data_IF_788550935823
#
_entry.id   IF_788550935823
#
_cell.length_a   1.000
_cell.length_b   1.000
_cell.length_c   1.000
_cell.angle_alpha   90.00
_cell.angle_beta   90.00
_cell.angle_gamma   90.00
#
_symmetry.space_group_name_H-M   'P 1'
#
loop_
_entity.id
_entity.type
_entity.pdbx_description
1 polymer ?
#
# COMPACT_ATOMS: atom_id res chain seq x y z
N UNK A 1 -7.77 8.79 -68.43
CA UNK A 1 -7.13 8.84 -67.23
C UNK A 1 -6.34 10.24 -67.28
N UNK A 2 -6.28 10.72 -65.58
CA UNK A 2 -5.57 11.48 -65.13
C UNK A 2 -4.46 11.04 -64.85
N UNK A 3 -3.06 11.14 -65.42
CA UNK A 3 -2.06 10.88 -65.11
C UNK A 3 -1.23 12.08 -63.94
N UNK A 4 -1.48 11.73 -62.58
CA UNK A 4 -0.40 12.63 -62.20
C UNK A 4 0.65 12.40 -61.95
N UNK A 5 2.16 13.22 -61.69
CA UNK A 5 3.17 13.12 -61.71
C UNK A 5 2.98 12.94 -60.33
N UNK A 6 4.14 11.64 -60.04
CA UNK A 6 4.04 11.00 -58.61
C UNK A 6 4.71 11.60 -57.71
N UNK A 7 3.97 12.08 -56.36
CA UNK A 7 4.20 13.10 -55.17
C UNK A 7 5.00 12.14 -54.09
N UNK A 8 6.56 12.48 -54.44
CA UNK A 8 7.43 12.09 -53.89
C UNK A 8 6.95 12.09 -51.98
N UNK A 9 6.63 12.91 -51.42
CA UNK A 9 5.70 12.88 -50.16
C UNK A 9 4.91 12.04 -49.69
N UNK A 10 4.10 11.74 -50.79
CA UNK A 10 2.82 10.26 -50.66
C UNK A 10 3.80 9.46 -50.36
N UNK A 11 4.54 8.97 -51.13
CA UNK A 11 5.22 7.99 -50.80
C UNK A 11 6.54 7.94 -49.89
N UNK A 12 6.74 8.62 -49.52
CA UNK A 12 7.62 8.92 -48.28
C UNK A 12 6.93 8.44 -46.86
N UNK A 13 5.37 9.56 -47.19
CA UNK A 13 4.41 9.03 -45.87
C UNK A 13 4.07 7.83 -45.89
N UNK A 14 3.97 6.92 -47.00
CA UNK A 14 3.59 5.72 -46.96
C UNK A 14 4.69 4.77 -46.34
N UNK A 15 6.20 4.94 -46.71
CA UNK A 15 7.38 4.16 -46.31
C UNK A 15 6.88 4.56 -44.83
N UNK A 16 6.71 5.95 -44.20
CA UNK A 16 6.74 6.09 -42.72
C UNK A 16 5.12 5.49 -41.99
N UNK A 17 4.28 5.22 -43.07
CA UNK A 17 3.55 4.33 -42.46
C UNK A 17 3.54 3.49 -41.94
N UNK A 18 4.41 2.34 -42.54
CA UNK A 18 4.77 1.54 -42.83
C UNK A 18 5.90 1.13 -41.48
N UNK A 19 6.71 1.76 -41.67
CA UNK A 19 7.54 2.17 -40.59
C UNK A 19 7.08 2.44 -39.38
N UNK A 20 5.64 2.81 -39.31
CA UNK A 20 5.03 2.93 -38.05
C UNK A 20 4.26 1.25 -37.86
N UNK A 21 3.48 0.53 -38.41
CA UNK A 21 3.16 -0.28 -38.72
C UNK A 21 4.47 -1.40 -38.06
N UNK A 22 5.22 -1.10 -38.41
CA UNK A 22 6.59 -2.33 -38.40
C UNK A 22 6.66 -2.04 -36.69
N UNK A 23 7.36 -0.94 -36.75
CA UNK A 23 7.81 -0.60 -35.25
C UNK A 23 6.28 -0.48 -34.11
N UNK A 24 5.12 -0.63 -34.00
CA UNK A 24 4.13 -1.06 -33.57
C UNK A 24 4.39 -2.50 -33.38
N UNK A 25 4.40 -3.56 -34.33
CA UNK A 25 4.67 -4.78 -33.86
C UNK A 25 6.03 -5.27 -33.11
N UNK A 26 7.22 -4.73 -33.15
CA UNK A 26 8.05 -4.54 -33.12
C UNK A 26 8.43 -4.53 -31.07
N UNK A 27 7.90 -3.19 -30.84
CA UNK A 27 7.24 -2.86 -29.71
C UNK A 27 6.28 -2.40 -29.25
N UNK A 28 5.78 -3.27 -28.99
CA UNK A 28 4.01 -2.89 -29.34
C UNK A 28 3.75 -2.16 -27.88
N UNK A 29 4.22 -2.57 -26.60
CA UNK A 29 4.45 -1.58 -25.06
C UNK A 29 4.76 -0.13 -25.36
N UNK A 30 5.31 0.08 -26.59
CA UNK A 30 5.60 1.52 -26.46
C UNK A 30 4.12 2.49 -26.80
N UNK A 31 3.93 3.64 -26.10
CA UNK A 31 2.67 3.96 -25.78
C UNK A 31 2.99 5.15 -27.03
N UNK A 32 1.31 4.80 -27.38
CA UNK A 32 0.96 5.18 -28.88
C UNK A 32 1.35 7.15 -29.16
N UNK A 33 1.51 7.64 -27.97
CA UNK A 33 1.97 9.35 -28.11
C UNK A 33 3.45 9.49 -28.46
N UNK A 34 3.95 8.49 -27.79
CA UNK A 34 5.57 8.55 -28.16
C UNK A 34 5.95 7.62 -28.99
N UNK A 35 5.08 6.54 -29.79
CA UNK A 35 5.24 5.86 -31.12
C UNK A 35 5.15 6.86 -32.05
N UNK A 36 4.13 7.88 -32.13
CA UNK A 36 3.58 7.78 -33.50
C UNK A 36 4.84 9.61 -33.00
N UNK A 37 5.22 10.03 -32.15
CA UNK A 37 6.03 11.45 -32.16
C UNK A 37 7.28 10.52 -32.69
N UNK A 38 7.79 9.60 -32.20
CA UNK A 38 8.97 8.89 -32.99
C UNK A 38 9.05 8.63 -34.68
N UNK A 39 8.06 8.38 -34.88
CA UNK A 39 7.99 8.43 -36.44
C UNK A 39 7.50 9.63 -36.93
N UNK A 40 7.24 10.47 -36.78
CA UNK A 40 7.10 12.16 -37.24
C UNK A 40 8.19 12.94 -37.24
N UNK A 41 9.33 12.85 -36.09
CA UNK A 41 10.67 13.03 -36.09
C UNK A 41 11.58 13.23 -36.78
N UNK A 42 11.56 14.25 -37.49
CA UNK A 42 12.98 14.64 -38.44
C UNK A 42 11.89 14.23 -39.77
N UNK A 43 10.85 14.75 -40.22
CA UNK A 43 9.57 14.67 -40.94
C UNK A 43 9.36 15.77 -41.62
N UNK A 44 9.75 16.08 -43.04
CA UNK A 44 8.92 17.74 -43.42
C UNK A 44 7.70 18.19 -43.03
N UNK A 45 7.18 18.87 -43.74
CA UNK A 45 6.50 19.45 -43.45
C UNK A 45 4.85 18.88 -44.41
N UNK A 46 5.27 18.81 -45.43
CA UNK A 46 4.65 18.35 -46.53
C UNK A 46 4.31 16.62 -46.57
N UNK A 47 5.28 16.06 -46.25
CA UNK A 47 5.28 14.48 -45.95
C UNK A 47 4.69 14.59 -44.44
N UNK A 48 4.39 14.98 -43.29
CA UNK A 48 3.76 15.66 -42.58
C UNK A 48 2.33 15.29 -42.42
N UNK A 49 1.99 16.06 -43.45
CA UNK A 49 0.33 16.53 -43.22
C UNK A 49 -0.12 15.06 -44.30
N UNK A 50 0.94 14.93 -44.99
CA UNK A 50 0.58 13.71 -46.08
C UNK A 50 0.43 12.21 -45.61
N UNK A 51 1.09 12.11 -44.17
CA UNK A 51 0.92 11.06 -43.34
C UNK A 51 -0.51 11.12 -42.55
N UNK A 52 -1.56 12.23 -42.94
CA UNK A 52 -2.46 12.10 -41.72
C UNK A 52 -2.43 12.34 -40.48
N UNK A 53 -3.50 12.37 -39.83
CA UNK A 53 -3.23 13.14 -38.35
C UNK A 53 -2.87 12.10 -37.42
N UNK A 54 -2.59 12.30 -36.11
CA UNK A 54 -2.38 11.89 -35.38
C UNK A 54 -3.06 10.31 -34.99
N UNK A 55 -4.70 11.11 -34.95
CA UNK A 55 -5.96 9.87 -34.78
C UNK A 55 -5.84 8.72 -35.93
N UNK A 56 -5.73 8.99 -37.02
CA UNK A 56 -5.26 8.03 -37.79
C UNK A 56 -3.96 7.03 -37.96
N UNK A 57 -3.00 8.14 -37.66
CA UNK A 57 -1.55 6.70 -36.79
C UNK A 57 -1.81 6.25 -36.33
N UNK A 58 -2.66 6.79 -35.02
CA UNK A 58 -2.97 5.49 -33.76
C UNK A 58 -4.28 4.67 -34.08
N UNK A 59 -4.99 4.95 -34.56
CA UNK A 59 -6.08 3.92 -35.74
C UNK A 59 -5.29 2.50 -35.85
N UNK A 60 -4.18 3.46 -36.67
CA UNK A 60 -3.36 2.34 -37.56
C UNK A 60 -2.22 1.29 -36.79
N UNK A 61 -1.53 1.99 -35.70
CA UNK A 61 -0.85 1.15 -34.92
C UNK A 61 -1.87 0.33 -33.94
N UNK A 62 -2.74 0.69 -33.73
CA UNK A 62 -3.86 0.04 -32.62
C UNK A 62 -4.23 -1.11 -33.75
N UNK A 63 -4.74 -0.81 -34.83
CA UNK A 63 -4.97 -2.30 -36.02
C UNK A 63 -3.59 -3.30 -36.26
N UNK A 64 -2.53 -3.05 -36.15
CA UNK A 64 -1.60 -3.73 -36.27
C UNK A 64 -1.46 -4.41 -34.70
N UNK A 65 -1.34 -4.01 -33.38
CA UNK A 65 -1.16 -3.96 -32.63
C UNK A 65 -2.56 -5.21 -32.23
N UNK A 66 -3.63 -5.23 -32.61
CA UNK A 66 -5.12 -5.55 -32.57
C UNK A 66 -4.57 -6.93 -33.65
N UNK A 67 -3.68 -7.39 -34.10
CA UNK A 67 -3.80 -8.67 -35.33
C UNK A 67 -2.76 -9.20 -34.57
N UNK A 68 -1.72 -8.36 -33.69
CA UNK A 68 -0.66 -9.72 -32.13
C UNK A 68 -1.72 -10.32 -31.27
N UNK A 69 -2.65 -9.43 -30.94
CA UNK A 69 -3.60 -9.04 -29.16
C UNK A 69 -4.61 -9.55 -29.57
N UNK A 70 -5.54 -9.45 -30.59
CA UNK A 70 -6.57 -9.89 -30.57
C UNK A 70 -7.35 -8.19 -30.64
N UNK A 71 -8.79 -8.26 -30.72
CA UNK A 71 -9.92 -7.26 -30.42
C UNK A 71 -9.87 -7.07 -28.92
N UNK A 72 -9.73 -5.96 -28.41
CA UNK A 72 -10.20 -5.64 -26.83
C UNK A 72 -11.76 -5.86 -27.20
N UNK A 73 -12.41 -7.40 -26.46
CA UNK A 73 -13.85 -7.45 -26.01
C UNK A 73 -13.71 -7.34 -24.75
N UNK A 74 -14.62 -6.40 -24.19
CA UNK A 74 -15.47 -6.42 -23.07
C UNK A 74 -16.37 -7.34 -22.59
N UNK A 75 -16.63 -8.19 -23.02
CA UNK A 75 -17.35 -9.33 -22.44
C UNK A 75 -15.92 -10.30 -22.38
N UNK A 76 -15.47 -10.72 -21.34
CA UNK A 76 -14.53 -12.30 -21.33
C UNK A 76 -15.03 -12.95 -20.31
N UNK A 77 -15.43 -14.02 -20.27
CA UNK A 77 -16.01 -15.03 -19.22
C UNK A 77 -14.51 -15.65 -19.44
N UNK A 78 -15.42 -16.82 -18.23
CA UNK A 78 -14.17 -17.51 -17.29
C UNK A 78 -13.95 -18.60 -17.94
N UNK A 79 -14.95 -18.50 -18.52
CA UNK A 79 -14.48 -20.19 -19.72
C UNK A 79 -13.20 -19.66 -21.02
N UNK A 80 -13.40 -18.16 -20.98
CA UNK A 80 -12.26 -17.58 -21.95
C UNK A 80 -11.18 -17.39 -21.32
N UNK A 81 -11.16 -16.99 -19.75
CA UNK A 81 -9.83 -16.91 -19.33
C UNK A 81 -8.90 -18.21 -19.42
N UNK A 82 -9.81 -19.50 -18.91
CA UNK A 82 -8.68 -20.93 -18.95
C UNK A 82 -7.91 -21.14 -20.30
N UNK A 83 -8.94 -20.99 -21.27
CA UNK A 83 -8.18 -21.04 -22.72
C UNK A 83 -7.54 -20.19 -23.07
N UNK A 84 -7.29 -18.71 -22.46
CA UNK A 84 -6.10 -17.62 -22.92
C UNK A 84 -4.45 -18.55 -23.27
N UNK A 85 -4.08 -18.23 -24.35
CA UNK A 85 -2.97 -18.40 -24.78
C UNK A 85 -2.33 -16.93 -24.92
N UNK A 86 -1.53 -16.90 -23.92
CA UNK A 86 -0.50 -15.99 -24.22
C UNK A 86 0.76 -15.15 -25.40
N UNK A 87 0.11 -14.26 -26.16
CA UNK A 87 1.63 -14.34 -27.19
C UNK A 87 2.84 -14.40 -26.87
N UNK A 88 3.98 -14.64 -27.58
CA UNK A 88 5.25 -14.91 -27.11
C UNK A 88 6.29 -13.46 -26.70
N UNK A 89 5.15 -11.87 -27.39
CA UNK A 89 5.68 -10.81 -27.08
C UNK A 89 5.23 -10.17 -25.50
N UNK A 90 4.50 -10.60 -25.11
CA UNK A 90 4.08 -11.16 -23.54
C UNK A 90 4.43 -11.38 -22.36
N UNK A 91 4.77 -12.65 -22.90
CA UNK A 91 6.21 -13.44 -21.56
C UNK A 91 6.97 -13.46 -21.80
N UNK A 92 8.01 -12.97 -22.97
CA UNK A 92 9.33 -12.68 -22.80
C UNK A 92 9.60 -11.17 -23.29
N UNK A 93 10.73 -11.27 -22.53
CA UNK A 93 11.72 -9.85 -22.76
C UNK A 93 13.17 -10.28 -22.69
N UNK A 94 13.70 -9.77 -23.87
CA UNK A 94 15.53 -9.88 -23.92
C UNK A 94 15.74 -11.14 -23.81
N UNK A 95 14.93 -12.37 -24.08
CA UNK A 95 15.41 -13.51 -24.95
C UNK A 95 14.76 -14.70 -23.02
N UNK A 96 14.34 -13.90 -22.31
CA UNK A 96 14.01 -14.64 -20.63
C UNK A 96 12.21 -14.25 -21.23
N UNK A 97 11.62 -15.83 -20.24
CA UNK A 97 10.80 -15.52 -20.39
C UNK A 97 10.08 -14.64 -18.62
N UNK A 98 9.21 -14.08 -18.86
CA UNK A 98 8.64 -13.61 -18.10
C UNK A 98 7.54 -13.84 -17.23
N UNK A 99 6.84 -15.08 -17.39
CA UNK A 99 5.70 -15.59 -17.14
C UNK A 99 5.87 -16.42 -16.01
N UNK A 100 5.74 -16.25 -14.82
CA UNK A 100 7.26 -16.85 -13.71
C UNK A 100 5.82 -18.06 -13.57
N UNK A 101 4.38 -17.92 -13.44
CA UNK A 101 3.37 -19.11 -13.00
C UNK A 101 2.58 -19.02 -13.24
N UNK A 102 1.60 -19.82 -13.85
CA UNK A 102 0.29 -20.37 -14.10
C UNK A 102 -0.02 -21.32 -13.65
N UNK A 103 -1.66 -20.74 -12.29
CA UNK A 103 -1.41 -21.97 -11.80
C UNK A 103 -3.20 -22.57 -12.79
N UNK A 104 -2.80 -23.07 -13.81
CA UNK A 104 -3.83 -23.46 -14.38
C UNK A 104 -3.10 -24.70 -14.78
N UNK A 105 -1.85 -24.84 -14.60
CA UNK A 105 -0.72 -26.07 -14.42
C UNK A 105 -0.64 -26.73 -12.80
N UNK A 106 -1.03 -25.82 -12.39
CA UNK A 106 -1.29 -26.71 -10.68
C UNK A 106 -2.48 -27.14 -10.14
N UNK A 107 -4.00 -26.43 -10.53
CA UNK A 107 -4.67 -26.19 -10.45
C UNK A 107 -6.15 -26.26 -11.63
N UNK A 108 -6.08 -27.72 -11.78
CA UNK A 108 -6.57 -28.42 -13.33
C UNK A 108 -7.90 -28.19 -13.21
N UNK A 109 -9.08 -28.06 -12.56
CA UNK A 109 -9.87 -28.08 -12.25
C UNK A 109 -10.60 -27.25 -11.88
N UNK A 110 -9.63 -25.63 -11.42
CA UNK A 110 -10.16 -24.20 -11.11
C UNK A 110 -10.68 -23.52 -12.07
N UNK A 111 -11.14 -22.72 -11.93
CA UNK A 111 -11.43 -21.70 -13.19
C UNK A 111 -11.38 -19.98 -12.78
N UNK A 112 -10.64 -20.17 -11.86
CA UNK A 112 -10.38 -18.92 -11.25
C UNK A 112 -8.49 -18.61 -11.13
N UNK A 113 -7.34 -17.98 -12.39
CA UNK A 113 -6.36 -18.81 -12.76
C UNK A 113 -5.65 -17.60 -12.07
N UNK A 114 -4.49 -17.76 -11.22
CA UNK A 114 -3.37 -16.67 -10.77
C UNK A 114 -2.44 -16.43 -12.03
N UNK A 115 -1.78 -15.63 -12.04
CA UNK A 115 -0.67 -15.22 -13.51
C UNK A 115 0.50 -14.47 -12.73
N UNK A 116 1.46 -14.96 -12.46
CA UNK A 116 2.49 -14.28 -12.29
C UNK A 116 3.81 -14.13 -13.26
N UNK A 117 3.75 -12.41 -13.13
CA UNK A 117 4.55 -12.39 -14.06
C UNK A 117 6.22 -11.32 -13.40
N UNK A 118 7.64 -12.30 -13.84
CA UNK A 118 8.71 -11.37 -13.28
C UNK A 118 9.70 -11.86 -14.20
N UNK A 119 10.14 -10.99 -14.01
CA UNK A 119 11.74 -11.10 -14.97
C UNK A 119 13.05 -11.53 -14.00
N UNK A 120 13.39 -12.58 -14.19
CA UNK A 120 14.43 -13.18 -13.74
C UNK A 120 15.43 -12.31 -12.77
N UNK A 121 15.77 -10.89 -13.88
CA UNK A 121 16.77 -10.29 -13.16
C UNK A 121 16.08 -9.21 -12.27
N UNK A 122 14.50 -9.34 -12.25
CA UNK A 122 13.91 -8.56 -11.01
C UNK A 122 13.90 -9.17 -10.21
N UNK A 123 13.79 -10.44 -10.14
CA UNK A 123 13.58 -11.44 -9.00
C UNK A 123 14.92 -11.68 -8.45
N UNK A 124 16.20 -11.29 -8.84
CA UNK A 124 17.41 -11.50 -8.30
C UNK A 124 17.60 -9.97 -7.08
N UNK A 125 16.87 -8.69 -7.99
CA UNK A 125 17.06 -7.35 -7.50
C UNK A 125 16.05 -7.62 -6.13
N UNK A 126 14.96 -8.22 -6.23
CA UNK A 126 13.99 -8.29 -4.88
C UNK A 126 14.90 -9.52 -3.80
N UNK A 127 15.26 -10.83 -4.13
CA UNK A 127 16.03 -11.36 -3.39
C UNK A 127 17.04 -10.39 -2.76
N UNK A 128 18.06 -10.05 -3.13
CA UNK A 128 18.92 -8.74 -2.71
C UNK A 128 18.44 -8.11 -1.32
N UNK A 129 16.91 -7.79 -1.24
CA UNK A 129 16.58 -6.41 -0.16
C UNK A 129 16.09 -7.35 0.79
N UNK A 130 15.83 -6.72 1.77
CA UNK A 130 15.17 -7.16 3.10
C UNK A 130 14.14 -6.62 3.63
N UNK A 131 13.86 -5.62 2.33
CA UNK A 131 12.01 -5.02 3.03
C UNK A 131 11.45 -4.67 1.65
N UNK A 132 10.72 -5.91 1.94
CA UNK A 132 9.45 -5.82 0.63
C UNK A 132 8.40 -4.80 0.92
N UNK A 133 8.23 -4.46 -0.24
CA UNK A 133 6.22 -4.20 -0.20
C UNK A 133 5.41 -4.91 -1.22
N UNK A 134 4.50 -4.71 -0.76
CA UNK A 134 3.30 -5.87 -1.73
C UNK A 134 1.92 -4.62 -1.78
N UNK A 135 1.16 -4.20 -2.62
CA UNK A 135 0.12 -3.90 -2.84
C UNK A 135 -0.98 -4.23 -3.96
N UNK A 136 -2.18 -4.10 -4.59
CA UNK A 136 -2.57 -4.31 -5.31
C UNK A 136 -3.29 -2.73 -5.76
N UNK A 137 -3.58 -2.97 -7.37
CA UNK A 137 -4.38 -2.06 -8.39
C UNK A 137 -5.12 -2.16 -8.96
N UNK A 138 -6.71 -1.84 -8.63
CA UNK A 138 -7.56 -2.66 -9.32
C UNK A 138 -7.81 -1.85 -10.45
N UNK A 139 -7.66 -0.65 -11.00
CA UNK A 139 -7.60 -0.01 -12.43
C UNK A 139 -7.18 -0.11 -13.50
N UNK A 140 -5.93 -1.43 -13.17
CA UNK A 140 -4.71 -1.26 -14.23
C UNK A 140 -5.66 -2.93 -14.24
N UNK A 141 -6.08 -3.55 -13.50
CA UNK A 141 -6.30 -5.06 -13.88
C UNK A 141 -6.99 -5.21 -15.05
N UNK A 142 -6.43 -5.80 -15.88
CA UNK A 142 -7.40 -6.30 -16.90
C UNK A 142 -8.83 -7.41 -17.13
N UNK A 143 -9.68 -6.95 -17.13
CA UNK A 143 -10.80 -7.86 -17.13
C UNK A 143 -10.53 -9.32 -17.74
N UNK A 144 -11.16 -10.33 -17.06
CA UNK A 144 -12.17 -10.40 -15.83
C UNK A 144 -11.13 -10.64 -14.54
N UNK A 145 -9.93 -10.36 -14.62
CA UNK A 145 -8.85 -10.19 -13.25
C UNK A 145 -9.48 -9.03 -12.52
N UNK A 146 -9.62 -9.31 -11.43
CA UNK A 146 -10.44 -8.14 -10.10
C UNK A 146 -9.14 -6.88 -10.14
N UNK A 147 -7.94 -7.72 -9.81
CA UNK A 147 -6.69 -6.58 -9.83
C UNK A 147 -5.33 -7.64 -9.88
N UNK A 148 -4.53 -6.44 -9.98
CA UNK A 148 -2.71 -6.40 -10.30
C UNK A 148 -2.66 -6.61 -9.00
N UNK A 149 -1.76 -7.65 -8.23
CA UNK A 149 -1.04 -7.46 -7.27
C UNK A 149 -0.10 -6.93 -7.93
N UNK A 150 1.24 -6.40 -7.04
CA UNK A 150 2.05 -6.25 -7.26
C UNK A 150 3.14 -6.04 -6.15
N UNK A 151 4.37 -6.84 -6.13
CA UNK A 151 5.63 -7.38 -5.62
C UNK A 151 6.79 -6.36 -5.75
N UNK A 152 7.73 -5.84 -5.14
CA UNK A 152 8.56 -4.70 -5.19
C UNK A 152 9.06 -4.89 -3.99
N UNK A 153 10.75 -4.41 -4.20
CA UNK A 153 11.37 -4.18 -3.02
C UNK A 153 12.12 -2.41 -2.59
N UNK A 154 12.24 -1.99 -1.43
CA UNK A 154 12.48 -0.70 -1.34
C UNK A 154 14.29 -0.94 -1.41
N UNK A 155 14.47 -0.30 -2.72
CA UNK A 155 16.25 -0.13 -2.55
C UNK A 155 16.88 1.50 -2.74
N UNK A 156 17.55 2.14 -2.18
CA UNK A 156 17.84 3.10 -1.65
C UNK A 156 16.98 4.17 -2.13
N UNK A 157 15.73 3.93 -1.09
CA UNK A 157 14.71 4.75 -0.81
C UNK A 157 13.52 4.89 -1.73
N UNK A 158 13.91 4.00 -2.86
CA UNK A 158 13.22 3.94 -3.89
C UNK A 158 12.49 2.57 -3.66
N UNK A 159 10.92 2.63 -4.59
CA UNK A 159 9.81 1.34 -4.56
C UNK A 159 10.46 0.73 -6.63
N UNK A 160 11.42 -0.11 -5.84
CA UNK A 160 11.27 -1.51 -7.73
C UNK A 160 10.24 -2.29 -7.77
N UNK A 161 9.99 -2.00 -8.89
CA UNK A 161 8.87 -3.56 -8.27
C UNK A 161 9.22 -4.67 -9.40
N UNK A 162 9.40 -5.66 -8.64
CA UNK A 162 9.97 -6.81 -9.38
C UNK A 162 8.78 -7.83 -9.90
N UNK A 163 7.71 -7.69 -9.57
CA UNK A 163 6.72 -8.77 -9.81
C UNK A 163 5.26 -7.72 -10.16
N UNK A 164 4.84 -8.62 -11.11
CA UNK A 164 3.21 -8.44 -11.35
C UNK A 164 2.44 -9.59 -11.31
N UNK A 165 1.46 -10.11 -10.19
CA UNK A 165 0.33 -11.11 -10.32
C UNK A 165 -1.00 -10.39 -11.00
N UNK A 166 -1.99 -11.42 -12.06
CA UNK A 166 -3.21 -11.13 -12.08
C UNK A 166 -3.72 -12.04 -11.42
N UNK A 167 -4.84 -11.20 -9.96
CA UNK A 167 -5.55 -12.38 -9.40
C UNK A 167 -7.01 -11.97 -9.40
N UNK A 168 -7.93 -13.59 -9.40
CA UNK A 168 -9.16 -13.43 -10.11
C UNK A 168 -10.31 -12.50 -9.32
N UNK A 169 -9.58 -12.99 -8.04
CA UNK A 169 -10.38 -12.09 -6.86
C UNK A 169 -9.25 -11.59 -4.89
N UNK A 170 -10.32 -10.85 -4.32
CA UNK A 170 -9.44 -10.62 -3.35
C UNK A 170 -9.65 -12.06 -1.96
N UNK A 171 -8.44 -12.33 -1.82
CA UNK A 171 -8.59 -13.26 -0.90
C UNK A 171 -7.72 -13.92 -0.17
N UNK A 172 -7.13 -13.90 0.72
CA UNK A 172 -5.68 -14.40 1.35
C UNK A 172 -5.41 -15.48 0.13
N UNK A 173 -5.84 -16.92 0.33
CA UNK A 173 -5.68 -17.84 -0.60
C UNK A 173 -5.01 -17.28 -2.37
N UNK A 174 -5.59 -16.56 -3.00
CA UNK A 174 -4.79 -16.11 -4.07
C UNK A 174 -3.74 -15.16 -3.43
N UNK A 175 -3.74 -14.53 -2.69
CA UNK A 175 -2.11 -13.80 -2.43
C UNK A 175 -1.12 -14.48 -1.89
N UNK A 176 -1.37 -15.69 -1.41
CA UNK A 176 -0.53 -16.61 -0.71
C UNK A 176 0.20 -17.46 -1.76
N UNK A 177 -0.69 -17.87 -2.79
CA UNK A 177 -0.28 -18.55 -4.09
C UNK A 177 0.37 -18.06 -4.61
N UNK A 178 0.27 -16.44 -5.24
CA UNK A 178 1.11 -15.34 -5.48
C UNK A 178 2.73 -15.63 -4.60
N UNK A 179 2.31 -15.54 -4.02
CA UNK A 179 3.74 -15.19 -2.50
C UNK A 179 4.43 -16.13 -2.91
N UNK A 180 4.03 -17.55 -2.51
CA UNK A 180 4.76 -18.75 -2.67
C UNK A 180 5.10 -18.74 -4.21
N UNK A 181 5.05 -18.53 -5.29
CA UNK A 181 4.84 -18.49 -6.27
C UNK A 181 6.65 -17.84 -6.65
N UNK A 182 6.59 -16.21 -5.95
CA UNK A 182 7.73 -15.71 -6.18
C UNK A 182 9.49 -16.41 -4.97
N UNK A 183 8.40 -16.91 -3.43
CA UNK A 183 9.41 -17.27 -3.03
C UNK A 183 9.99 -18.67 -3.42
N UNK A 184 9.50 -19.44 -4.04
CA UNK A 184 9.78 -20.76 -4.68
C UNK A 184 10.97 -20.22 -6.58
N UNK A 185 10.63 -19.26 -6.34
CA UNK A 185 11.86 -18.58 -7.47
C UNK A 185 13.06 -17.78 -7.34
N UNK A 186 12.73 -17.49 -6.45
CA UNK A 186 13.60 -16.67 -5.42
C UNK A 186 14.55 -17.19 -4.15
N UNK A 187 16.09 -17.18 -4.17
CA UNK A 187 16.92 -17.61 -3.36
C UNK A 187 17.75 -16.39 -2.81
N UNK A 188 17.75 -16.46 -1.57
CA UNK A 188 16.75 -16.41 -0.81
C UNK A 188 15.74 -15.44 -0.50
N UNK A 189 14.47 -16.28 -0.01
CA UNK A 189 13.34 -15.69 -0.08
C UNK A 189 12.91 -15.13 1.36
N UNK A 190 13.90 -14.31 1.77
CA UNK A 190 13.68 -14.21 2.98
C UNK A 190 13.79 -12.48 3.38
N UNK A 191 12.64 -11.70 3.48
CA UNK A 191 12.20 -10.68 3.76
C UNK A 191 12.27 -10.36 5.27
N UNK A 192 13.08 -9.20 5.65
CA UNK A 192 12.91 -9.06 7.32
C UNK A 192 11.54 -8.17 7.47
N UNK A 193 11.56 -7.08 6.36
CA UNK A 193 10.09 -6.74 6.72
C UNK A 193 9.32 -6.84 5.30
N UNK A 194 7.67 -6.93 5.74
CA UNK A 194 6.87 -6.59 4.46
C UNK A 194 5.86 -5.57 4.95
N UNK A 195 6.07 -4.32 4.04
CA UNK A 195 5.13 -3.22 3.26
C UNK A 195 3.69 -3.28 2.98
N UNK A 196 2.43 -3.42 3.50
CA UNK A 196 1.38 -3.68 2.97
C UNK A 196 0.43 -2.67 2.95
N UNK A 197 -0.44 -2.42 2.17
CA UNK A 197 -1.98 -2.13 2.23
C UNK A 197 -2.69 -1.69 3.09
N UNK A 198 -2.39 -1.97 4.48
CA UNK A 198 -3.39 -2.53 5.19
C UNK A 198 -4.71 -3.66 4.99
N UNK A 199 -4.61 -4.27 3.74
CA UNK A 199 -5.64 -4.97 3.61
C UNK A 199 -5.53 -6.02 4.61
N UNK A 200 -6.31 -6.61 4.87
CA UNK A 200 -6.63 -7.66 5.78
C UNK A 200 -5.89 -9.50 5.08
N UNK A 201 -6.62 -9.82 4.49
CA UNK A 201 -5.97 -10.91 3.49
C UNK A 201 -4.77 -10.85 3.29
N UNK A 202 -3.97 -9.90 2.61
CA UNK A 202 -2.81 -9.46 2.22
C UNK A 202 -1.78 -9.46 3.26
N UNK A 203 -2.37 -8.90 4.37
CA UNK A 203 -1.21 -8.97 6.06
C UNK A 203 -1.41 -10.54 5.84
N UNK A 204 -2.23 -11.29 6.25
CA UNK A 204 -2.76 -12.84 6.56
C UNK A 204 -1.67 -13.60 5.63
N UNK A 205 -1.60 -13.03 4.11
CA UNK A 205 -1.29 -14.02 3.16
C UNK A 205 0.29 -14.00 3.30
N UNK A 206 1.07 -12.80 3.35
CA UNK A 206 2.38 -11.99 3.80
C UNK A 206 2.48 -12.78 4.89
N UNK A 207 2.14 -12.74 6.40
CA UNK A 207 2.63 -13.76 7.54
C UNK A 207 2.66 -15.02 7.23
N UNK A 208 1.77 -15.70 6.56
CA UNK A 208 1.80 -17.37 6.11
C UNK A 208 2.73 -17.60 5.16
N UNK A 209 3.37 -16.88 4.02
CA UNK A 209 4.08 -17.28 3.13
C UNK A 209 5.82 -16.59 3.65
N UNK A 210 5.96 -15.37 4.65
CA UNK A 210 7.08 -15.52 5.49
C UNK A 210 6.81 -15.04 6.95
N UNK A 211 6.65 -15.99 7.48
CA UNK A 211 6.59 -16.00 9.07
C UNK A 211 7.42 -15.19 9.71
N UNK A 212 8.84 -15.46 9.58
CA UNK A 212 10.22 -14.63 9.85
C UNK A 212 10.06 -13.31 9.61
N UNK A 213 9.20 -12.55 8.89
CA UNK A 213 8.98 -11.44 8.04
C UNK A 213 8.32 -10.58 9.16
N UNK A 214 8.68 -9.37 9.34
CA UNK A 214 7.64 -8.33 10.26
C UNK A 214 6.56 -7.91 9.15
N UNK A 215 5.47 -7.84 9.14
CA UNK A 215 4.38 -6.97 8.28
C UNK A 215 4.06 -5.76 8.71
N UNK A 216 4.00 -4.96 7.99
CA UNK A 216 3.64 -3.51 8.94
C UNK A 216 2.93 -2.64 7.51
N UNK A 217 2.57 -1.78 8.20
CA UNK A 217 1.60 -0.91 6.86
C UNK A 217 1.90 0.24 5.77
N UNK A 218 2.21 0.56 5.09
CA UNK A 218 2.30 1.69 4.00
C UNK A 218 1.69 2.76 4.73
N UNK A 219 3.22 3.97 5.22
CA UNK A 219 2.63 5.03 5.68
C UNK A 219 1.99 5.91 4.38
N UNK A 220 2.26 5.78 3.18
CA UNK A 220 1.42 6.48 2.13
C UNK A 220 0.09 5.84 2.43
N UNK A 221 -0.96 4.34 2.29
CA UNK A 221 -1.64 4.57 2.54
C UNK A 221 -2.85 5.08 3.93
N UNK A 222 -2.11 4.54 5.10
CA UNK A 222 -2.25 5.45 5.83
C UNK A 222 -2.50 7.41 6.17
N UNK A 223 -1.78 8.06 5.53
CA UNK A 223 -1.08 9.73 5.28
C UNK A 223 -3.22 9.82 4.20
N UNK A 224 -3.61 8.90 2.68
CA UNK A 224 -4.20 8.86 2.15
C UNK A 224 -5.88 8.43 3.05
N UNK A 225 -5.84 7.77 4.09
CA UNK A 225 -6.74 7.13 5.35
C UNK A 225 -7.43 8.39 5.65
N UNK A 226 -6.52 8.83 6.63
CA UNK A 226 -6.09 9.81 7.47
C UNK A 226 -7.34 11.35 6.28
N UNK A 227 -6.65 11.65 5.22
CA UNK A 227 -6.74 12.45 4.78
C UNK A 227 -8.05 12.50 3.74
N UNK A 228 -8.89 10.83 3.49
CA UNK A 228 -9.99 10.75 2.97
C UNK A 228 -11.12 10.74 4.07
N UNK A 229 -10.67 10.41 5.33
CA UNK A 229 -11.76 10.62 6.67
C UNK A 229 -11.60 11.90 7.20
N UNK A 230 -10.61 12.91 6.82
CA UNK A 230 -11.00 14.46 6.99
C UNK A 230 -11.78 15.11 6.34
N UNK A 231 -11.72 14.58 5.04
CA UNK A 231 -12.83 15.19 3.72
C UNK A 231 -14.25 14.47 4.19
N UNK A 232 -14.52 13.28 4.57
CA UNK A 232 -15.43 12.73 5.06
C UNK A 232 -16.42 13.45 6.02
N UNK A 233 -15.64 13.91 7.25
CA UNK A 233 -15.81 14.74 8.51
C UNK A 233 -16.08 16.22 8.10
N UNK A 234 -16.01 16.91 6.38
CA UNK A 234 -15.86 18.25 5.98
C UNK A 234 -15.03 18.74 7.29
N UNK A 235 -14.26 18.56 7.69
CA UNK A 235 -13.21 19.12 8.37
C UNK A 235 -11.89 20.59 7.62
N UNK A 236 -12.52 20.50 6.34
CA UNK A 236 -11.50 20.94 5.36
C UNK A 236 -12.14 22.77 5.79
N UNK A 237 -12.90 22.77 6.19
CA UNK A 237 -13.52 24.63 6.66
C UNK A 237 -12.77 24.73 7.76
N UNK A 238 -12.54 23.81 9.21
CA UNK A 238 -11.85 24.82 9.84
C UNK A 238 -10.18 24.47 9.76
N UNK A 239 -10.06 23.45 8.77
CA UNK A 239 -8.56 23.62 8.28
C UNK A 239 -8.42 24.95 7.44
N UNK A 240 -9.62 25.33 6.68
CA UNK A 240 -8.71 26.39 5.30
C UNK A 240 -8.83 27.98 5.47
N UNK A 241 -9.12 28.24 7.16
CA UNK A 241 -9.25 29.81 7.53
C UNK A 241 -7.82 30.12 7.71
N UNK A 242 -7.52 31.02 7.14
CA UNK A 242 -6.31 31.73 8.02
C UNK A 242 -6.27 32.31 9.00
N UNK A 243 -5.43 31.95 9.75
CA UNK A 243 -4.98 32.26 10.89
C UNK A 243 -5.72 32.47 12.74
N UNK A 244 -6.78 31.29 12.30
CA UNK A 244 -7.58 31.13 13.31
C UNK A 244 -7.19 30.37 14.69
N UNK A 245 -6.96 30.25 15.87
CA UNK A 245 -6.35 29.54 16.93
C UNK A 245 -7.11 28.08 16.50
N UNK A 246 -8.52 28.18 16.58
CA UNK A 246 -8.69 26.79 16.02
C UNK A 246 -8.29 25.80 14.55
N UNK A 247 -8.42 26.82 13.59
CA UNK A 247 -7.11 26.42 12.21
C UNK A 247 -5.57 26.00 12.94
N UNK A 248 -5.53 26.66 13.71
CA UNK A 248 -3.92 26.25 14.28
C UNK A 248 -3.85 24.55 14.96
N UNK A 249 -4.74 24.37 15.97
CA UNK A 249 -5.22 23.59 16.39
C UNK A 249 -5.49 22.66 15.39
N UNK A 250 -6.60 22.53 14.41
CA UNK A 250 -6.94 21.23 13.55
C UNK A 250 -5.65 21.21 12.04
N UNK A 251 -5.22 22.41 12.11
CA UNK A 251 -3.76 21.12 11.33
C UNK A 251 -2.78 21.17 11.92
N UNK A 252 -2.19 21.38 13.56
CA UNK A 252 -1.45 21.04 13.99
C UNK A 252 -1.90 19.45 14.77
N UNK A 253 -3.01 19.33 14.94
CA UNK A 253 -3.66 17.54 15.34
C UNK A 253 -3.65 17.02 14.26
N UNK A 254 -4.05 17.06 12.58
CA UNK A 254 -3.64 16.54 11.73
C UNK A 254 -2.22 15.75 11.76
N UNK A 255 -1.49 16.83 11.38
CA UNK A 255 -0.08 16.88 11.26
C UNK A 255 0.78 15.89 12.18
N UNK A 256 0.78 15.94 13.34
CA UNK A 256 0.84 15.53 14.86
C UNK A 256 0.23 13.54 14.81
N UNK A 257 -0.92 13.33 14.28
CA UNK A 257 -1.37 12.60 13.84
C UNK A 257 -0.72 11.45 12.85
N UNK A 258 -0.66 12.42 11.98
CA UNK A 258 0.64 11.72 10.65
C UNK A 258 1.92 11.31 11.56
N UNK A 259 2.28 11.94 12.37
CA UNK A 259 3.65 11.69 12.93
C UNK A 259 3.46 10.35 14.08
N UNK A 260 2.64 10.24 14.47
CA UNK A 260 2.73 8.79 15.42
C UNK A 260 2.63 7.63 14.49
N UNK A 261 2.79 7.70 13.45
CA UNK A 261 3.31 6.41 12.32
C UNK A 261 4.73 6.32 12.42
N UNK A 262 5.46 7.67 13.16
CA UNK A 262 7.06 7.72 13.46
C UNK A 262 7.85 7.36 14.18
N UNK A 263 6.77 6.99 15.42
CA UNK A 263 7.78 7.10 16.78
C UNK A 263 7.12 5.66 17.46
N UNK A 264 7.84 5.73 18.72
CA UNK A 264 7.85 4.37 18.97
C UNK A 264 6.37 3.86 19.75
N UNK A 265 5.97 2.38 19.61
CA UNK A 265 4.63 2.13 20.02
C UNK A 265 4.75 2.49 21.18
N UNK A 266 5.87 1.76 22.33
CA UNK A 266 5.06 2.21 23.57
C UNK A 266 5.45 3.89 24.07
N UNK A 267 5.26 4.58 22.94
CA UNK A 267 4.81 6.28 23.53
C UNK A 267 3.53 6.49 22.35
N UNK A 268 3.35 5.71 21.42
CA UNK A 268 2.61 6.08 20.54
C UNK A 268 0.69 7.24 21.69
N UNK A 269 0.79 5.97 22.28
CA UNK A 269 -1.07 6.03 23.59
C UNK A 269 -0.50 7.48 24.36
N UNK A 270 0.22 7.74 24.90
CA UNK A 270 0.86 8.86 25.83
C UNK A 270 0.88 10.03 24.62
N UNK A 271 1.31 10.14 23.62
CA UNK A 271 2.00 11.01 22.60
C UNK A 271 0.36 11.96 21.99
N UNK A 272 -0.97 10.38 21.97
CA UNK A 272 -2.14 10.55 21.35
C UNK A 272 -2.88 11.60 22.30
N UNK A 273 -2.88 11.22 23.40
CA UNK A 273 -3.71 12.06 24.39
C UNK A 273 -2.97 13.49 24.53
N UNK A 274 -1.81 13.81 24.69
CA UNK A 274 -1.31 15.10 24.25
C UNK A 274 -1.90 15.62 23.34
N UNK A 275 -2.08 14.90 22.32
CA UNK A 275 -2.95 15.57 21.30
C UNK A 275 -4.12 15.81 21.51
N UNK A 276 -4.64 14.99 21.81
CA UNK A 276 -6.32 15.00 22.50
C UNK A 276 -6.49 16.47 23.05
N UNK A 277 -5.55 17.00 24.57
CA UNK A 277 -5.38 18.02 25.30
C UNK A 277 -5.17 19.06 24.54
N UNK A 278 -4.94 19.58 23.92
CA UNK A 278 -4.42 20.09 22.86
C UNK A 278 -6.19 20.51 21.63
N UNK A 279 -6.33 19.87 21.52
CA UNK A 279 -7.72 19.50 20.50
C UNK A 279 -8.85 19.49 21.20
N UNK A 280 -9.49 18.98 22.13
CA UNK A 280 -10.80 18.76 22.68
C UNK A 280 -11.73 19.63 22.81
N UNK A 281 -10.60 21.13 22.80
CA UNK A 281 -11.55 22.08 22.60
C UNK A 281 -12.06 22.76 21.18
N UNK A 282 -11.85 22.25 20.35
CA UNK A 282 -12.63 21.88 18.89
C UNK A 282 -13.46 20.74 18.77
N UNK A 283 -14.68 20.75 19.25
CA UNK A 283 -15.49 19.70 19.05
C UNK A 283 -15.42 18.93 17.75
N UNK A 284 -15.50 19.62 16.67
CA UNK A 284 -15.04 18.98 15.52
C UNK A 284 -14.36 18.10 14.94
N UNK A 285 -13.50 18.26 15.67
CA UNK A 285 -12.33 16.90 15.86
C UNK A 285 -12.32 15.77 16.76
N UNK A 286 -13.59 15.70 17.27
CA UNK A 286 -13.53 14.59 18.27
C UNK A 286 -13.96 13.50 17.46
N UNK A 287 -14.62 13.63 16.50
CA UNK A 287 -15.24 12.61 15.79
C UNK A 287 -13.69 11.98 14.79
N UNK A 288 -12.67 12.72 14.95
CA UNK A 288 -11.48 12.42 14.16
C UNK A 288 -10.95 11.52 14.57
N UNK A 289 -10.17 12.12 16.06
CA UNK A 289 -9.67 11.09 16.99
C UNK A 289 -10.21 9.91 17.38
N UNK A 290 -11.80 9.85 17.60
CA UNK A 290 -11.98 8.48 18.13
C UNK A 290 -11.84 7.69 16.68
N UNK A 291 -11.57 8.04 15.38
CA UNK A 291 -11.85 7.40 14.13
C UNK A 291 -9.96 6.85 14.48
N UNK A 292 -9.41 7.70 14.71
CA UNK A 292 -7.94 7.84 14.36
C UNK A 292 -7.38 6.47 15.81
N UNK A 293 -7.90 6.93 17.20
CA UNK A 293 -7.34 5.84 18.21
C UNK A 293 -8.33 4.17 18.01
N UNK A 294 -9.44 4.33 17.26
CA UNK A 294 -9.94 3.53 17.11
C UNK A 294 -9.58 2.27 16.07
N UNK A 295 -9.14 3.06 15.34
CA UNK A 295 -8.60 2.61 13.53
C UNK A 295 -7.19 1.45 14.25
N UNK A 296 -6.20 2.50 14.78
CA UNK A 296 -4.80 2.55 14.84
C UNK A 296 -4.00 2.47 16.09
N UNK A 297 -4.75 2.34 17.62
CA UNK A 297 -3.94 2.53 18.75
C UNK A 297 -4.88 1.71 19.54
N UNK A 298 -6.36 1.52 19.42
CA UNK A 298 -6.75 1.07 20.26
C UNK A 298 -7.87 1.35 21.32
N UNK A 299 -8.98 1.28 22.05
CA UNK A 299 -9.94 2.44 22.32
C UNK A 299 -9.81 1.72 24.22
N UNK A 300 -9.98 2.20 25.11
CA UNK A 300 -10.15 1.97 26.40
C UNK A 300 -11.93 1.52 26.77
N UNK A 301 -12.61 0.80 27.46
CA UNK A 301 -13.45 0.53 27.62
C UNK A 301 -14.36 1.96 27.81
N UNK A 302 -14.28 2.91 28.25
CA UNK A 302 -14.41 4.27 28.56
C UNK A 302 -14.58 4.70 27.24
N UNK A 303 -13.81 4.64 26.36
CA UNK A 303 -13.62 5.34 24.96
C UNK A 303 -15.01 4.57 24.16
N UNK A 304 -14.61 3.14 24.31
CA UNK A 304 -15.83 3.18 23.23
C UNK A 304 -16.51 3.02 23.39
N UNK A 305 -17.37 2.79 24.83
CA UNK A 305 -19.00 3.46 25.29
C UNK A 305 -19.49 4.55 24.76
N UNK A 306 -18.06 5.51 25.29
CA UNK A 306 -18.66 7.11 24.99
C UNK A 306 -18.51 7.37 23.79
N UNK A 307 -17.84 6.97 22.72
CA UNK A 307 -17.80 6.74 21.43
C UNK A 307 -17.10 8.63 21.02
N UNK A 308 -17.18 9.29 20.28
CA UNK A 308 -16.36 10.89 20.32
C UNK A 308 -16.51 11.59 20.95
N UNK A 309 -17.86 11.39 22.38
CA UNK A 309 -17.96 12.50 23.27
C UNK A 309 -16.53 12.16 24.42
N UNK A 310 -15.89 10.73 23.89
CA UNK A 310 -14.63 11.21 24.88
C UNK A 310 -13.55 12.11 25.06
N UNK A 311 -13.53 12.49 23.26
CA UNK A 311 -12.20 13.38 23.14
C UNK A 311 -12.58 14.46 22.78
N UNK A 312 -14.14 15.20 23.31
CA UNK A 312 -15.25 16.20 23.09
C UNK A 312 -14.31 17.43 23.89
N UNK A 313 -15.31 18.25 24.63
CA UNK A 313 -14.75 19.07 25.68
C UNK A 313 -14.59 18.98 26.98
N UNK A 314 -15.58 17.41 27.25
CA UNK A 314 -15.23 16.64 28.74
C UNK A 314 -13.93 16.34 28.74
N UNK A 315 -13.08 16.34 27.79
CA UNK A 315 -12.28 15.38 27.59
C UNK A 315 -11.55 15.47 29.13
N UNK A 316 -10.83 16.80 29.83
CA UNK A 316 -10.28 16.89 30.89
C UNK A 316 -10.82 16.49 31.99
N UNK A 317 -12.30 16.16 32.22
CA UNK A 317 -12.55 15.71 33.04
C UNK A 317 -12.62 13.52 32.99
N UNK A 318 -12.68 13.52 31.65
CA UNK A 318 -12.62 12.23 31.77
C UNK A 318 -11.50 11.40 31.18
N UNK A 319 -10.29 11.93 31.76
CA UNK A 319 -8.80 11.81 31.89
C UNK A 319 -8.36 10.98 33.39
N UNK A 320 -9.06 10.70 34.45
CA UNK A 320 -9.24 10.33 35.51
C UNK A 320 -9.51 8.66 35.24
N UNK A 321 -10.00 8.46 33.76
CA UNK A 321 -10.30 6.61 33.72
C UNK A 321 -9.17 6.39 32.67
N UNK A 322 -8.27 7.29 32.28
CA UNK A 322 -7.52 6.83 31.03
C UNK A 322 -5.72 6.98 31.94
N UNK A 323 -5.32 5.39 32.18
CA UNK A 323 -4.09 5.66 33.11
C UNK A 323 -2.97 5.84 31.77
N UNK A 324 -2.37 7.03 32.26
CA UNK A 324 -1.19 7.49 31.24
C UNK A 324 -0.53 6.19 32.11
N UNK A 325 0.02 5.59 31.54
CA UNK A 325 1.40 4.27 32.23
C UNK A 325 2.50 5.55 33.12
N UNK A 326 3.07 4.42 33.78
CA UNK A 326 4.23 5.13 34.99
C UNK A 326 4.96 6.30 34.19
N UNK A 327 5.54 6.94 34.84
CA UNK A 327 7.02 7.88 34.24
C UNK A 327 7.89 7.20 33.80
N UNK A 328 8.39 6.97 32.49
CA UNK A 328 9.90 6.41 32.18
C UNK A 328 10.50 7.01 33.33
N UNK A 329 11.21 6.27 33.62
CA UNK A 329 12.65 6.67 34.32
C UNK A 329 13.76 6.82 33.43
N UNK A 330 14.20 8.01 32.93
CA UNK A 330 15.66 7.93 31.74
C UNK A 330 16.80 8.27 32.24
N UNK A 331 17.11 7.92 33.88
CA UNK A 331 18.32 7.31 34.81
C UNK A 331 19.21 6.78 34.55
N UNK A 332 18.92 5.68 33.64
CA UNK A 332 20.31 4.63 33.19
C UNK A 332 19.82 4.22 31.61
N UNK A 333 20.29 5.59 30.61
CA UNK A 333 20.52 4.68 29.43
C UNK A 333 21.80 5.54 28.44
N UNK A 334 22.80 5.24 29.65
CA UNK A 334 24.01 5.00 28.65
C UNK A 334 24.03 3.48 28.07
N UNK A 335 23.91 3.75 26.88
CA UNK A 335 23.56 2.31 26.30
C UNK A 335 24.53 2.93 24.67
N UNK A 336 25.51 2.14 24.93
CA UNK A 336 26.53 2.10 23.07
C UNK A 336 25.32 0.76 22.89
N UNK A 337 25.39 0.72 21.13
CA UNK A 337 24.89 -0.01 20.37
C UNK A 337 24.90 -1.54 21.07
N UNK A 338 23.60 -2.00 21.54
CA UNK A 338 23.41 -3.26 22.11
C UNK A 338 21.70 -3.65 21.39
N UNK A 339 21.22 -4.88 20.80
CA UNK A 339 20.04 -4.94 20.38
C UNK A 339 19.37 -5.25 22.21
N UNK A 340 18.26 -3.89 22.19
CA UNK A 340 17.78 -4.42 23.24
C UNK A 340 16.14 -4.84 23.02
N UNK A 341 16.36 -5.98 22.91
CA UNK A 341 14.45 -7.04 23.18
C UNK A 341 13.87 -6.57 24.54
N UNK A 342 13.09 -5.54 24.24
CA UNK A 342 12.11 -4.58 25.27
C UNK A 342 11.17 -5.78 25.56
N UNK A 343 11.35 -6.57 26.66
CA UNK A 343 10.53 -7.34 27.80
C UNK A 343 9.54 -6.24 28.49
N UNK A 344 8.76 -5.56 27.75
CA UNK A 344 7.68 -5.32 28.66
C UNK A 344 6.73 -6.21 28.06
N UNK A 345 5.66 -6.59 29.08
CA UNK A 345 4.26 -7.91 28.87
C UNK A 345 3.92 -6.97 28.20
N UNK A 346 2.99 -7.31 27.19
CA UNK A 346 1.91 -6.81 26.29
C UNK A 346 0.87 -6.57 26.50
N UNK A 347 0.29 -5.53 26.33
CA UNK A 347 -1.18 -5.30 26.87
C UNK A 347 -1.95 -6.05 26.82
N UNK A 348 -2.86 -6.72 27.63
CA UNK A 348 -4.20 -7.65 27.23
C UNK A 348 -5.09 -7.40 26.16
N UNK A 349 -4.92 -7.95 25.22
CA UNK A 349 -5.79 -8.02 24.20
C UNK A 349 -7.19 -8.41 24.19
N UNK A 350 -8.12 -8.10 23.53
CA UNK A 350 -9.33 -8.77 23.57
C UNK A 350 -9.42 -10.21 22.73
N UNK A 351 -9.25 -11.42 23.23
CA UNK A 351 -9.22 -12.42 21.92
C UNK A 351 -10.64 -12.71 21.30
N UNK A 352 -10.48 -12.18 20.17
CA UNK A 352 -12.16 -13.28 19.31
C UNK A 352 -11.93 -14.39 19.11
N UNK A 353 -12.86 -15.15 19.75
CA UNK A 353 -13.01 -16.25 19.34
C UNK A 353 -13.88 -16.48 18.62
N UNK A 354 -14.07 -16.78 17.24
CA UNK A 354 -14.46 -17.36 16.26
C UNK A 354 -15.59 -18.60 17.12
N UNK A 355 -17.02 -18.52 16.82
CA UNK A 355 -17.98 -18.66 17.76
C UNK A 355 -18.28 -20.08 17.32
N UNK A 356 -17.91 -21.62 17.75
CA UNK A 356 -18.54 -22.40 17.80
C UNK A 356 -19.03 -23.54 18.98
N UNK A 357 -20.54 -23.90 19.27
CA UNK A 357 -20.48 -24.09 20.39
C UNK A 357 -20.33 -25.84 20.67
N UNK A 358 -19.40 -26.02 21.51
CA UNK A 358 -19.54 -27.15 22.37
C UNK A 358 -19.40 -27.43 23.93
N UNK A 359 -19.78 -28.41 24.39
CA UNK A 359 -19.83 -27.55 25.99
C UNK A 359 -18.43 -28.58 26.69
N UNK A 360 -17.70 -27.48 27.25
CA UNK A 360 -16.48 -27.95 27.72
C UNK A 360 -16.61 -27.28 29.49
N UNK A 361 -16.61 -29.10 30.30
CA UNK A 361 -17.05 -28.88 31.49
C UNK A 361 -16.35 -28.17 32.35
N UNK A 362 -16.61 -27.60 33.61
CA UNK A 362 -16.06 -27.00 34.22
C UNK A 362 -15.23 -27.59 35.41
N UNK A 363 -14.42 -27.76 35.43
CA UNK A 363 -12.51 -27.82 36.44
C UNK A 363 -12.42 -26.55 36.52
N UNK A 364 -12.59 -26.26 37.85
CA UNK A 364 -12.35 -25.27 39.28
C UNK A 364 -11.30 -25.25 39.41
N UNK A 365 -10.14 -23.86 38.66
CA UNK A 365 -8.90 -23.42 39.18
C UNK A 365 -9.30 -22.18 39.33
N UNK A 366 -8.92 -21.60 40.49
CA UNK A 366 -9.42 -20.53 41.07
C UNK A 366 -8.28 -19.63 41.03
N UNK A 367 -7.38 -19.34 39.85
CA UNK A 367 -6.74 -18.17 40.13
C UNK A 367 -7.53 -16.81 40.26
N UNK A 368 -6.88 -16.34 41.10
CA UNK A 368 -7.49 -14.58 41.86
C UNK A 368 -7.12 -13.82 40.18
N UNK A 369 -8.20 -13.39 39.72
CA UNK A 369 -8.26 -12.70 38.59
C UNK A 369 -7.50 -11.44 39.24
N UNK A 370 -6.51 -10.75 38.69
CA UNK A 370 -6.44 -9.15 38.92
C UNK A 370 -7.33 -8.37 38.27
N UNK A 371 -8.06 -7.31 39.05
CA UNK A 371 -8.81 -6.14 38.31
C UNK A 371 -8.35 -5.41 37.85
N UNK A 372 -7.08 -4.67 37.80
CA UNK A 372 -7.17 -3.15 37.81
C UNK A 372 -6.35 -3.01 36.48
N UNK A 373 -6.59 -4.04 35.40
CA UNK A 373 -5.95 -3.35 34.16
C UNK A 373 -7.10 -3.12 33.06
N UNK A 374 -7.23 -1.91 32.99
CA UNK A 374 -8.39 -1.67 32.03
C UNK A 374 -8.35 -1.93 30.74
N UNK A 375 -9.54 -2.81 30.43
CA UNK A 375 -9.41 -3.62 28.87
C UNK A 375 -9.56 -2.43 27.65
N UNK A 376 -8.70 -2.80 27.03
CA UNK A 376 -8.00 -2.34 25.49
C UNK A 376 -9.01 -3.25 24.38
N UNK A 377 -9.80 -2.57 23.74
CA UNK A 377 -9.96 -3.19 22.20
C UNK A 377 -9.22 -2.86 21.34
N UNK A 378 -8.91 -4.00 20.72
CA UNK A 378 -7.78 -4.52 20.03
C UNK A 378 -8.22 -3.17 18.77
N UNK A 379 -7.04 -2.44 17.82
CA UNK A 379 -7.11 -1.27 17.12
C UNK A 379 -7.41 -2.43 15.59
N UNK A 380 -8.17 -1.68 14.49
CA UNK A 380 -8.49 -2.12 13.18
C UNK A 380 -7.01 -2.63 12.46
N UNK A 381 -6.37 -1.79 12.72
CA UNK A 381 -4.81 -1.59 12.15
C UNK A 381 -3.55 -0.72 13.06
N UNK A 382 -3.11 -1.69 14.06
CA UNK A 382 -2.24 -1.11 14.90
C UNK A 382 -1.10 -0.59 14.23
N UNK A 383 -0.81 0.71 14.80
CA UNK A 383 0.69 1.92 14.64
C UNK A 383 1.93 0.82 14.88
N UNK A 384 2.16 -0.07 13.91
CA UNK A 384 3.42 -0.74 13.52
C UNK A 384 4.46 -0.14 12.88
N UNK A 385 5.49 0.90 13.44
CA UNK A 385 6.10 1.54 12.69
C UNK A 385 6.18 1.93 11.07
N UNK A 386 5.60 2.48 10.68
CA UNK A 386 5.39 2.75 9.57
C UNK A 386 6.63 3.38 8.23
N UNK A 387 7.36 2.90 7.79
CA UNK A 387 8.67 3.09 6.76
C UNK A 387 9.40 4.36 7.27
N UNK A 388 9.90 4.69 8.52
CA UNK A 388 11.28 5.59 8.57
C UNK A 388 12.46 4.74 8.66
N UNK A 389 13.13 5.37 7.56
CA UNK A 389 14.73 4.99 7.69
C UNK A 389 14.98 5.38 9.00
N UNK A 390 16.37 3.54 9.53
CA UNK A 390 16.97 3.68 10.47
C UNK A 390 17.39 5.31 11.03
N UNK A 391 17.65 5.64 10.03
CA UNK A 391 18.28 6.96 9.92
C UNK A 391 17.06 8.18 10.58
N UNK A 392 16.12 8.04 9.84
CA UNK A 392 15.41 9.07 10.50
C UNK A 392 14.97 8.74 11.49
N UNK A 393 14.54 7.19 11.92
CA UNK A 393 13.95 6.91 13.40
C UNK A 393 15.07 7.81 14.66
N UNK A 394 16.19 7.58 14.04
CA UNK A 394 17.36 8.10 15.02
C UNK A 394 17.11 9.46 15.26
N UNK A 395 16.90 10.53 13.90
CA UNK A 395 16.92 11.75 13.45
C UNK A 395 15.42 12.26 14.73
N UNK A 396 14.52 11.42 15.11
CA UNK A 396 13.23 11.70 15.21
C UNK A 396 13.61 11.52 16.63
N UNK A 397 14.05 10.50 17.05
CA UNK A 397 14.63 10.42 18.75
C UNK A 397 15.30 11.20 19.05
N UNK A 398 16.20 11.75 18.31
CA UNK A 398 17.17 13.05 19.16
C UNK A 398 16.64 13.84 19.26
N UNK A 399 15.66 14.67 18.27
CA UNK A 399 14.58 15.69 17.82
C UNK A 399 13.43 15.82 19.10
N UNK A 400 12.36 14.45 19.13
CA UNK A 400 12.04 13.98 20.67
C UNK A 400 12.53 14.55 21.76
N UNK A 401 13.74 14.10 21.73
CA UNK A 401 14.12 13.87 22.82
C UNK A 401 14.80 15.62 23.31
N UNK A 402 15.28 16.18 22.44
CA UNK A 402 15.41 17.78 22.37
C UNK A 402 13.66 18.57 22.76
N UNK A 403 13.28 18.22 22.25
CA UNK A 403 11.66 18.99 22.86
C UNK A 403 11.10 18.40 24.18
N UNK A 404 11.48 17.40 24.46
CA UNK A 404 11.00 16.86 25.77
C UNK A 404 11.49 17.78 26.65
N UNK A 405 12.77 17.92 26.40
CA UNK A 405 14.10 18.28 27.62
C UNK A 405 13.62 19.72 27.16
N UNK A 406 13.36 20.34 26.31
CA UNK A 406 12.83 21.69 26.07
C UNK A 406 11.60 21.87 26.91
N UNK A 407 10.62 21.04 26.81
CA UNK A 407 9.19 21.37 27.91
C UNK A 407 9.18 21.31 29.44
N UNK A 408 10.29 20.41 29.64
CA UNK A 408 10.37 20.30 31.14
C UNK A 408 10.91 21.09 31.64
N UNK A 409 12.30 21.94 30.80
CA UNK A 409 13.12 23.26 31.38
C UNK A 409 12.04 24.18 31.60
N UNK A 410 10.80 24.09 30.65
CA UNK A 410 9.94 25.15 30.70
C UNK A 410 8.75 25.72 31.73
N UNK A 411 8.59 24.57 32.70
CA UNK A 411 7.94 24.25 34.32
C UNK A 411 9.06 24.66 35.04
#
# INVERSE_FOLDING_TARGET
EHSHLPQPERRLAEIKRHELKQRAREDPNLNRIRLIASIRAGVDDETFVAMGSDNALGIMAYREKAKLYGKGTSKISAIDVMSIRFPQPLIERGGQSILLYDSRSVRIHDNKPVFVFAHPYMLSQLAAQSIWAIGSTFKSAPKPFKQCFIIGAIFRNQLIIAAHALLPEHSEEFYSEALEAISSAVEPAKPRKIITDFENDMVVAAQKVFPEASVSGCYFRFAQALFKKWRELKLGAIYGYERSLAGNIARMTFRRLLCLALIPPSIVTRAFYIIVSDAFQIPELARFLFYFKRTYIGLTDYEFQMNSEAFGLSFGENLVFSSLGPPLDYSDVNVAHEEHVYCAPPPRYEIQQQSSPEPVTMLESATLLNIDEPIIHEPYCPIEFWNISERAASALLNTNYAMETAHFQIK
#
